data_IF_531743216098
#
_entry.id   IF_531743216098
#
_cell.length_a   1.000
_cell.length_b   1.000
_cell.length_c   1.000
_cell.angle_alpha   90.00
_cell.angle_beta   90.00
_cell.angle_gamma   90.00
#
_symmetry.space_group_name_H-M   'P 1'
#
loop_
_entity.id
_entity.type
_entity.pdbx_description
1 polymer ?
#
# COMPACT_ATOMS: atom_id res chain seq x y z
N UNK A 1 -1.85 -18.33 -0.08
CA UNK A 1 -1.35 -17.54 -1.21
C UNK A 1 -1.40 -18.17 -2.32
N UNK A 2 -1.84 -17.72 -3.68
CA UNK A 2 -1.44 -18.11 -4.76
C UNK A 2 0.18 -17.39 -4.98
N UNK A 3 1.19 -18.58 -5.11
CA UNK A 3 2.28 -17.65 -5.82
C UNK A 3 2.56 -17.08 -6.44
N UNK A 4 2.72 -15.84 -6.61
CA UNK A 4 2.86 -14.61 -7.53
C UNK A 4 3.68 -15.06 -8.62
N UNK A 5 3.14 -15.57 -9.60
CA UNK A 5 4.20 -15.92 -10.81
C UNK A 5 5.23 -14.89 -11.29
N UNK A 6 6.32 -14.63 -10.34
CA UNK A 6 7.82 -13.87 -10.58
C UNK A 6 7.96 -14.47 -12.02
N UNK A 7 8.37 -13.91 -13.02
CA UNK A 7 9.27 -14.28 -13.90
C UNK A 7 10.42 -14.46 -13.62
N UNK A 8 11.08 -15.56 -14.48
CA UNK A 8 12.88 -15.54 -13.78
C UNK A 8 13.69 -14.24 -14.42
N UNK A 9 14.26 -13.80 -14.02
CA UNK A 9 15.51 -12.45 -13.91
C UNK A 9 15.80 -12.54 -15.31
N UNK A 10 16.47 -13.92 -16.01
CA UNK A 10 16.59 -14.27 -17.33
C UNK A 10 15.95 -14.20 -18.22
N UNK A 11 15.08 -14.47 -17.73
CA UNK A 11 13.70 -14.23 -18.96
C UNK A 11 13.48 -13.11 -19.20
N UNK A 12 13.32 -12.01 -18.43
CA UNK A 12 13.23 -10.61 -18.37
C UNK A 12 14.09 -9.92 -18.97
N UNK A 13 15.38 -10.39 -18.64
CA UNK A 13 16.59 -9.78 -19.24
C UNK A 13 16.40 -9.93 -20.61
N UNK A 14 16.23 -11.12 -20.83
CA UNK A 14 16.17 -11.63 -22.39
C UNK A 14 14.89 -10.83 -23.48
N UNK A 15 14.03 -10.73 -22.71
CA UNK A 15 12.46 -10.05 -23.19
C UNK A 15 13.25 -8.89 -23.48
N UNK A 16 13.39 -7.54 -22.22
CA UNK A 16 13.93 -6.60 -22.28
C UNK A 16 15.00 -5.93 -23.46
N UNK A 17 16.21 -7.02 -23.85
CA UNK A 17 16.91 -6.97 -25.15
C UNK A 17 16.27 -6.81 -26.54
N UNK A 18 15.24 -7.61 -26.14
CA UNK A 18 14.82 -8.02 -27.68
C UNK A 18 13.58 -6.76 -27.99
N UNK A 19 12.71 -6.91 -26.74
CA UNK A 19 12.08 -5.41 -27.13
C UNK A 19 12.58 -4.30 -27.35
N UNK A 20 11.48 -3.71 -28.58
CA UNK A 20 12.09 -2.14 -28.59
C UNK A 20 11.76 -1.32 -27.67
N UNK A 21 12.39 -0.20 -27.72
CA UNK A 21 12.62 0.93 -26.65
C UNK A 21 11.01 1.34 -26.77
N UNK A 22 10.88 1.88 -24.91
CA UNK A 22 9.54 1.90 -24.52
C UNK A 22 8.99 3.50 -25.13
N UNK A 23 8.31 3.72 -25.57
CA UNK A 23 7.46 5.05 -26.52
C UNK A 23 7.79 6.27 -24.91
N UNK A 24 8.24 7.15 -25.23
CA UNK A 24 7.79 7.88 -24.14
C UNK A 24 7.51 9.52 -24.69
N UNK A 25 7.07 9.71 -26.16
CA UNK A 25 6.87 10.19 -26.52
C UNK A 25 5.57 11.13 -26.23
N UNK A 26 4.42 10.14 -25.48
CA UNK A 26 3.44 11.17 -24.71
C UNK A 26 3.69 11.71 -23.90
N UNK A 27 4.67 12.40 -22.84
CA UNK A 27 5.15 12.81 -22.49
C UNK A 27 5.34 14.55 -22.93
N UNK A 28 5.22 15.09 -22.78
CA UNK A 28 4.76 16.52 -23.15
C UNK A 28 7.00 16.39 -22.95
N UNK A 29 7.83 16.18 -22.02
CA UNK A 29 9.41 16.02 -22.02
C UNK A 29 9.36 14.62 -20.72
N UNK A 30 9.91 13.73 -20.88
CA UNK A 30 9.94 12.60 -20.66
C UNK A 30 11.05 12.68 -19.30
N UNK A 31 11.95 13.75 -19.80
CA UNK A 31 13.21 13.68 -18.89
C UNK A 31 12.72 15.02 -17.31
N UNK A 32 11.50 15.06 -17.23
CA UNK A 32 10.85 15.89 -16.21
C UNK A 32 10.07 15.01 -15.33
N UNK A 33 9.84 13.88 -15.53
CA UNK A 33 8.99 12.95 -14.97
C UNK A 33 10.29 11.89 -13.70
N UNK A 34 9.57 11.18 -13.10
CA UNK A 34 10.18 10.42 -12.28
C UNK A 34 10.39 8.90 -12.47
N UNK A 35 11.30 8.38 -13.02
CA UNK A 35 10.58 6.55 -13.47
C UNK A 35 11.46 5.54 -12.35
N UNK A 36 10.61 4.70 -11.74
CA UNK A 36 10.55 3.87 -10.82
C UNK A 36 10.18 2.42 -11.52
N UNK A 37 11.31 1.67 -10.77
CA UNK A 37 10.95 -0.44 -11.45
C UNK A 37 10.70 -1.06 -9.97
N UNK A 38 10.21 -1.92 -10.27
CA UNK A 38 10.21 -2.65 -9.31
C UNK A 38 11.44 -4.17 -9.72
N UNK A 39 12.08 -4.96 -9.42
CA UNK A 39 12.70 -6.28 -9.78
C UNK A 39 12.09 -7.49 -9.18
N UNK A 40 12.60 -8.85 -9.50
CA UNK A 40 12.18 -10.01 -9.49
C UNK A 40 12.62 -9.92 -7.94
N UNK A 41 13.38 -9.84 -7.56
CA UNK A 41 13.31 -9.64 -5.81
C UNK A 41 12.55 -8.82 -4.56
N UNK A 42 11.24 -8.25 -5.85
CA UNK A 42 10.82 -6.63 -4.91
C UNK A 42 11.40 -5.65 -4.45
N UNK A 43 13.25 -5.87 -4.54
CA UNK A 43 13.50 -4.08 -4.67
C UNK A 43 13.14 -3.23 -5.56
N UNK A 44 12.85 -2.22 -4.89
CA UNK A 44 12.60 -0.92 -5.60
C UNK A 44 13.50 -0.10 -6.15
N UNK A 45 13.65 0.57 -7.43
CA UNK A 45 14.76 1.31 -7.70
C UNK A 45 14.14 2.63 -8.26
N UNK A 46 14.76 3.97 -7.85
CA UNK A 46 14.59 4.97 -8.45
C UNK A 46 15.44 5.88 -9.37
N UNK A 47 15.35 5.87 -10.90
CA UNK A 47 15.87 6.89 -11.80
C UNK A 47 17.09 7.88 -10.73
N UNK A 48 18.05 7.56 -11.16
CA UNK A 48 19.53 8.36 -10.80
C UNK A 48 19.61 9.22 -11.55
N UNK A 49 19.04 9.74 -12.57
CA UNK A 49 19.52 10.60 -13.58
C UNK A 49 18.35 11.06 -14.39
N UNK A 50 17.90 11.69 -14.98
CA UNK A 50 16.76 12.34 -16.27
C UNK A 50 16.64 11.04 -17.35
N UNK A 51 15.74 10.89 -17.63
CA UNK A 51 15.40 10.04 -18.76
C UNK A 51 14.54 10.80 -19.83
N UNK A 52 15.40 11.03 -20.85
CA UNK A 52 14.62 12.00 -22.02
C UNK A 52 14.26 10.62 -23.52
N UNK A 53 14.23 9.69 -22.71
CA UNK A 53 13.85 8.40 -23.93
C UNK A 53 13.90 7.17 -23.74
N UNK A 54 13.00 6.03 -24.32
CA UNK A 54 13.30 4.64 -24.17
C UNK A 54 14.75 3.66 -24.21
N UNK A 55 15.56 4.46 -24.67
CA UNK A 55 16.78 4.13 -24.63
C UNK A 55 17.43 4.32 -23.86
N UNK A 56 17.61 5.38 -23.43
CA UNK A 56 18.34 6.23 -21.97
C UNK A 56 17.21 5.57 -20.94
N UNK A 57 16.30 4.96 -21.23
CA UNK A 57 15.87 4.16 -19.55
C UNK A 57 16.36 2.81 -19.59
N UNK A 58 16.18 2.13 -21.08
CA UNK A 58 16.53 0.33 -20.83
C UNK A 58 17.84 0.56 -20.60
N UNK A 59 19.23 1.81 -20.90
CA UNK A 59 20.53 1.62 -20.68
C UNK A 59 20.23 1.68 -18.89
N UNK A 60 19.41 2.50 -18.24
CA UNK A 60 19.36 2.15 -16.86
C UNK A 60 18.83 1.19 -16.17
N UNK A 61 17.88 0.42 -16.93
CA UNK A 61 17.39 -0.72 -16.53
C UNK A 61 18.40 -1.98 -16.43
N UNK A 62 19.12 -1.82 -17.36
CA UNK A 62 20.17 -3.02 -17.75
C UNK A 62 20.59 -3.99 -16.94
N UNK A 63 20.69 -2.93 -15.65
CA UNK A 63 21.47 -3.94 -14.46
C UNK A 63 21.02 -4.39 -13.33
N UNK A 64 19.44 -4.20 -13.32
CA UNK A 64 18.70 -4.22 -12.22
C UNK A 64 16.97 -4.74 -12.80
N UNK A 65 17.26 -6.04 -13.54
CA UNK A 65 15.99 -6.34 -15.14
C UNK A 65 14.35 -5.66 -14.19
N UNK A 66 14.01 -4.74 -14.79
CA UNK A 66 12.76 -4.88 -14.01
C UNK A 66 11.27 -5.29 -14.27
N UNK A 67 10.83 -5.65 -13.34
CA UNK A 67 9.35 -6.81 -13.31
C UNK A 67 8.67 -6.16 -13.84
N UNK A 68 8.25 -4.64 -12.85
CA UNK A 68 7.16 -3.74 -13.76
C UNK A 68 7.93 -2.42 -13.19
N UNK A 69 7.54 -1.46 -14.59
CA UNK A 69 8.26 -0.23 -14.67
C UNK A 69 6.84 1.18 -14.26
N UNK A 70 7.54 2.16 -13.85
CA UNK A 70 6.38 3.16 -13.29
C UNK A 70 6.92 4.81 -13.49
N UNK A 71 6.22 5.25 -14.13
CA UNK A 71 6.11 6.86 -14.18
C UNK A 71 5.83 7.81 -13.52
N UNK A 72 6.48 8.67 -12.99
CA UNK A 72 5.46 9.86 -12.16
C UNK A 72 4.27 10.66 -12.71
N UNK A 73 3.29 10.78 -12.02
CA UNK A 73 1.63 11.38 -13.03
C UNK A 73 2.53 12.68 -12.47
N UNK A 74 3.12 13.56 -12.23
CA UNK A 74 3.44 14.74 -11.73
C UNK A 74 5.11 15.05 -12.60
N UNK A 75 5.64 15.89 -13.46
CA UNK A 75 6.31 16.59 -14.32
C UNK A 75 6.98 17.39 -13.14
N UNK A 76 8.20 17.28 -13.19
CA UNK A 76 9.01 18.01 -12.05
C UNK A 76 10.37 18.84 -12.46
N UNK A 77 10.63 20.01 -12.18
CA UNK A 77 11.97 21.17 -12.96
C UNK A 77 13.37 20.13 -12.40
N UNK A 78 13.29 19.43 -11.57
CA UNK A 78 14.30 18.13 -11.44
C UNK A 78 13.25 17.12 -10.95
N UNK A 79 13.28 15.94 -11.80
CA UNK A 79 12.67 14.42 -10.89
C UNK A 79 13.58 13.70 -10.19
N UNK A 80 14.96 14.22 -10.14
CA UNK A 80 15.81 12.96 -9.78
C UNK A 80 16.15 12.84 -8.25
N UNK A 81 16.00 12.58 -7.18
CA UNK A 81 16.29 12.97 -5.72
C UNK A 81 15.24 13.72 -4.89
N UNK A 82 14.11 13.43 -5.33
CA UNK A 82 12.53 14.73 -5.01
C UNK A 82 13.04 14.00 -3.42
N UNK A 83 12.27 15.74 -2.66
CA UNK A 83 12.41 15.41 -1.48
C UNK A 83 11.33 14.73 -1.08
N UNK A 84 11.35 14.42 0.48
CA UNK A 84 9.90 13.78 0.84
C UNK A 84 9.05 14.71 1.10
N UNK A 85 7.53 14.59 0.88
CA UNK A 85 6.64 15.82 1.52
C UNK A 85 7.11 16.49 2.80
N UNK A 86 7.24 15.59 3.93
CA UNK A 86 7.89 16.46 5.12
C UNK A 86 9.20 17.05 5.40
N UNK A 87 10.15 17.04 4.46
CA UNK A 87 11.34 17.65 4.39
C UNK A 87 11.50 19.22 4.37
N UNK A 88 11.40 19.76 5.50
CA UNK A 88 12.23 20.78 5.02
C UNK A 88 13.64 21.28 5.22
N UNK A 89 14.51 20.22 5.31
CA UNK A 89 15.66 20.85 4.64
C UNK A 89 16.58 20.96 3.72
N UNK A 90 15.79 20.56 2.50
CA UNK A 90 16.09 21.11 1.06
C UNK A 90 14.63 21.82 0.65
N UNK A 91 15.02 22.74 -0.43
CA UNK A 91 13.91 23.32 -1.45
C UNK A 91 12.62 22.59 -1.71
N UNK A 92 11.58 23.02 -1.68
CA UNK A 92 10.68 22.23 -1.90
C UNK A 92 10.42 22.54 -4.02
N UNK A 93 10.17 21.07 -4.25
CA UNK A 93 10.24 20.92 -5.63
C UNK A 93 9.47 21.65 -6.81
N UNK A 94 9.72 22.06 -7.59
CA UNK A 94 8.71 22.84 -8.12
C UNK A 94 8.45 22.21 -8.97
N UNK A 95 6.93 21.56 -8.91
CA UNK A 95 6.12 21.01 -10.16
C UNK A 95 5.67 21.86 -11.41
N UNK A 96 6.06 21.25 -12.09
CA UNK A 96 5.76 21.95 -13.49
C UNK A 96 4.54 21.55 -14.27
N UNK A 97 4.08 20.16 -14.40
CA UNK A 97 2.75 19.77 -14.54
C UNK A 97 2.13 18.80 -13.86
N UNK A 98 1.11 18.03 -13.73
CA UNK A 98 0.45 17.06 -13.05
C UNK A 98 -1.13 16.52 -14.21
N UNK A 99 -0.05 14.93 -14.54
CA UNK A 99 -1.38 14.41 -15.42
C UNK A 99 -3.03 13.92 -14.42
N UNK A 100 -3.62 14.42 -15.00
CA UNK A 100 -4.74 13.84 -14.29
C UNK A 100 -5.24 12.14 -14.85
N UNK A 101 -5.09 11.27 -13.66
CA UNK A 101 -5.19 9.89 -13.69
C UNK A 101 -6.61 9.36 -12.90
N UNK A 102 -7.38 8.85 -13.87
CA UNK A 102 -8.48 8.01 -13.16
C UNK A 102 -8.10 6.52 -13.18
N UNK A 103 -8.01 5.68 -12.17
CA UNK A 103 -7.26 4.01 -12.35
C UNK A 103 -8.75 3.38 -11.90
N UNK A 104 -9.25 2.65 -12.96
CA UNK A 104 -10.32 1.72 -12.84
C UNK A 104 -10.27 0.07 -12.45
N UNK A 105 -10.16 -0.85 -11.45
CA UNK A 105 -9.75 -1.77 -11.48
C UNK A 105 -11.24 -2.23 -10.68
N UNK A 106 -11.03 -3.45 -11.55
CA UNK A 106 -12.20 -4.42 -11.38
C UNK A 106 -11.48 -5.94 -11.09
N UNK A 107 -11.13 -6.30 -9.54
CA UNK A 107 -10.34 -7.48 -9.35
C UNK A 107 -11.50 -8.72 -9.49
N UNK A 108 -11.21 -9.68 -9.19
CA UNK A 108 -10.13 -10.52 -9.99
C UNK A 108 -9.94 -10.59 -11.34
N UNK A 109 -8.35 -10.64 -11.90
CA UNK A 109 -8.27 -10.68 -13.09
C UNK A 109 -9.17 -11.77 -14.19
N UNK A 110 -9.41 -11.20 -15.04
CA UNK A 110 -10.62 -12.47 -15.98
C UNK A 110 -11.35 -11.23 -16.72
N UNK A 111 -11.53 -11.99 -17.83
CA UNK A 111 -12.47 -10.95 -19.21
C UNK A 111 -13.63 -10.49 -18.68
N UNK A 112 -14.53 -11.28 -17.95
CA UNK A 112 -15.71 -11.00 -17.55
C UNK A 112 -15.72 -9.42 -16.53
N UNK A 113 -14.65 -9.43 -15.92
CA UNK A 113 -14.28 -8.44 -15.33
C UNK A 113 -13.57 -6.90 -15.95
N UNK A 114 -12.87 -7.67 -16.60
CA UNK A 114 -12.18 -6.32 -17.66
C UNK A 114 -13.46 -5.87 -18.46
N UNK A 115 -14.54 -6.65 -19.11
CA UNK A 115 -15.86 -6.14 -19.40
C UNK A 115 -15.93 -5.13 -18.80
N UNK A 116 -16.26 -5.36 -17.37
CA UNK A 116 -16.91 -4.48 -16.46
C UNK A 116 -16.17 -3.30 -16.46
N UNK A 117 -14.86 -3.42 -16.26
CA UNK A 117 -14.02 -2.07 -16.60
C UNK A 117 -13.78 -0.92 -17.63
N UNK A 118 -14.16 -1.99 -18.68
CA UNK A 118 -14.28 -1.01 -19.91
C UNK A 118 -15.56 -0.36 -20.08
N UNK A 119 -16.46 -1.05 -19.23
CA UNK A 119 -18.02 -0.39 -19.43
C UNK A 119 -17.75 0.87 -18.40
N UNK A 120 -16.71 0.98 -17.30
CA UNK A 120 -16.91 1.76 -16.71
C UNK A 120 -16.00 2.52 -17.09
N UNK A 121 -14.94 2.30 -17.52
CA UNK A 121 -14.12 3.37 -18.13
C UNK A 121 -14.39 4.26 -19.34
N UNK A 122 -15.58 3.49 -20.38
CA UNK A 122 -16.47 4.45 -21.57
C UNK A 122 -17.12 5.18 -20.54
N UNK A 123 -17.91 4.92 -20.08
CA UNK A 123 -18.77 5.70 -18.78
C UNK A 123 -18.14 6.91 -18.19
N UNK A 124 -17.00 7.00 -17.89
CA UNK A 124 -15.85 7.76 -16.90
C UNK A 124 -15.58 8.56 -18.10
N UNK A 125 -14.96 7.95 -19.02
CA UNK A 125 -14.64 8.62 -20.10
C UNK A 125 -15.48 9.58 -20.82
N UNK A 126 -16.65 9.68 -21.53
CA UNK A 126 -17.85 10.42 -21.74
C UNK A 126 -18.05 11.22 -20.70
N UNK A 127 -18.21 11.26 -19.60
CA UNK A 127 -18.85 12.52 -18.43
C UNK A 127 -17.40 12.99 -17.83
N UNK A 128 -16.36 12.67 -18.03
CA UNK A 128 -14.88 13.64 -18.26
C UNK A 128 -14.89 14.52 -19.44
N UNK A 129 -15.12 14.10 -20.74
CA UNK A 129 -15.24 14.57 -21.74
C UNK A 129 -16.31 15.44 -21.98
N UNK A 130 -17.75 16.09 -21.44
CA UNK A 130 -18.43 16.43 -21.27
C UNK A 130 -18.32 17.66 -20.18
N UNK A 131 -18.47 17.57 -18.92
CA UNK A 131 -18.18 17.53 -17.90
C UNK A 131 -16.96 18.50 -17.20
N UNK A 132 -16.14 18.17 -18.03
CA UNK A 132 -14.49 18.73 -17.27
C UNK A 132 -13.43 19.45 -18.34
N UNK A 133 -13.19 20.53 -18.80
CA UNK A 133 -12.26 21.23 -19.26
C UNK A 133 -10.80 20.85 -19.39
N UNK A 134 -10.10 19.66 -19.76
CA UNK A 134 -9.34 18.91 -19.92
C UNK A 134 -9.58 18.20 -21.18
N UNK A 135 -7.82 17.89 -21.47
CA UNK A 135 -7.57 17.50 -23.05
C UNK A 135 -6.63 15.68 -22.55
N UNK A 136 -7.58 14.82 -23.01
CA UNK A 136 -7.61 13.25 -23.49
C UNK A 136 -5.78 13.22 -23.82
N UNK A 137 -5.09 12.81 -22.90
CA UNK A 137 -3.63 12.09 -23.43
C UNK A 137 -3.74 10.85 -23.92
N UNK A 138 -4.36 10.13 -23.27
CA UNK A 138 -4.63 8.26 -23.91
C UNK A 138 -5.37 7.51 -22.55
N UNK A 139 -5.67 6.62 -23.27
CA UNK A 139 -7.03 4.99 -22.52
C UNK A 139 -5.62 4.22 -21.99
N UNK A 140 -5.24 3.52 -20.88
CA UNK A 140 -4.62 2.32 -21.43
C UNK A 140 -5.10 1.67 -20.51
N UNK A 141 -4.99 0.06 -21.09
CA UNK A 141 -4.96 -1.46 -20.42
C UNK A 141 -3.78 -1.35 -19.61
N UNK A 142 -4.12 -1.52 -18.14
CA UNK A 142 -3.28 -1.50 -16.83
C UNK A 142 -2.08 -3.10 -17.29
N UNK A 143 -2.31 -3.85 -18.08
CA UNK A 143 -2.10 -5.24 -18.06
C UNK A 143 -2.36 -6.08 -16.95
N UNK A 144 -3.43 -5.92 -16.52
CA UNK A 144 -3.58 -6.42 -15.09
C UNK A 144 -5.27 -6.74 -15.35
N UNK A 145 -5.89 -5.37 -14.15
CA UNK A 145 -7.64 -6.03 -13.55
C UNK A 145 -7.93 -4.31 -14.16
N UNK A 146 -7.79 -3.22 -14.95
CA UNK A 146 -8.33 -2.70 -15.80
C UNK A 146 -7.53 -1.53 -16.23
N UNK A 147 -7.91 -0.54 -16.46
CA UNK A 147 -7.73 1.24 -17.15
C UNK A 147 -7.02 1.95 -16.39
N UNK A 148 -6.50 2.84 -17.09
CA UNK A 148 -5.97 4.08 -17.02
C UNK A 148 -6.62 5.12 -17.60
N UNK A 149 -7.34 6.12 -17.56
CA UNK A 149 -7.45 7.20 -18.35
C UNK A 149 -6.62 8.46 -18.03
N UNK A 150 -6.32 8.95 -18.93
CA UNK A 150 -5.02 10.32 -18.54
C UNK A 150 -5.12 11.32 -19.44
N UNK A 151 -5.28 12.36 -18.57
CA UNK A 151 -5.78 14.12 -19.19
C UNK A 151 -4.73 14.60 -18.08
N UNK A 152 -4.73 15.92 -19.51
CA UNK A 152 -3.99 16.99 -18.81
C UNK A 152 -5.12 18.67 -18.64
N UNK A 153 -4.47 19.02 -18.08
CA UNK A 153 -5.68 20.18 -17.74
C UNK A 153 -5.44 21.13 -19.04
N UNK A 154 -6.42 21.84 -19.55
CA UNK A 154 -6.34 23.00 -20.45
C UNK A 154 -5.88 24.45 -19.85
N UNK A 155 -6.25 24.68 -18.58
CA UNK A 155 -5.66 25.91 -18.17
C UNK A 155 -4.59 25.81 -17.10
N UNK A 156 -3.74 26.24 -17.38
CA UNK A 156 -2.65 26.11 -16.57
C UNK A 156 -2.29 27.28 -15.78
N UNK A 157 -3.15 28.13 -15.43
CA UNK A 157 -3.25 28.94 -14.39
C UNK A 157 -2.04 28.48 -12.94
N UNK A 158 -2.87 27.37 -12.34
CA UNK A 158 -2.53 26.76 -11.31
C UNK A 158 -0.64 26.59 -11.45
N UNK A 159 -0.32 26.21 -12.41
CA UNK A 159 1.07 26.20 -12.70
C UNK A 159 1.77 27.05 -13.06
N UNK A 160 0.94 28.31 -12.74
CA UNK A 160 1.91 29.60 -12.67
C UNK A 160 2.05 30.26 -11.28
N UNK A 161 1.59 29.62 -10.46
CA UNK A 161 1.57 30.21 -8.96
C UNK A 161 3.51 30.06 -8.63
N UNK A 162 3.87 31.51 -8.08
CA UNK A 162 5.35 31.34 -7.97
C UNK A 162 5.69 30.56 -6.70
N UNK A 163 5.25 30.38 -5.66
CA UNK A 163 5.78 29.81 -4.83
C UNK A 163 5.35 28.24 -5.16
N UNK A 164 6.66 26.86 -4.56
CA UNK A 164 5.91 25.87 -5.35
C UNK A 164 5.62 24.96 -4.03
N UNK A 165 5.22 25.25 -2.85
CA UNK A 165 4.48 24.41 -1.97
C UNK A 165 3.09 24.86 -1.98
N UNK A 166 2.77 26.30 -2.20
CA UNK A 166 0.95 26.86 -2.97
C UNK A 166 0.74 26.18 -3.73
N UNK A 167 1.68 26.41 -4.64
CA UNK A 167 1.37 25.43 -6.03
C UNK A 167 1.07 24.21 -5.96
N UNK A 168 2.00 23.20 -5.72
CA UNK A 168 1.67 22.16 -5.22
C UNK A 168 0.10 21.68 -4.79
N UNK A 169 -0.02 22.44 -3.70
CA UNK A 169 -1.34 22.49 -2.91
C UNK A 169 -2.17 22.63 -3.49
N UNK A 170 -2.17 24.34 -3.91
CA UNK A 170 -3.59 24.14 -4.95
C UNK A 170 -3.51 22.98 -5.80
N UNK A 171 -2.62 22.44 -7.12
CA UNK A 171 -2.85 21.13 -7.50
C UNK A 171 -3.44 19.94 -7.27
N UNK A 172 -3.06 19.64 -5.95
CA UNK A 172 -4.00 18.86 -5.25
C UNK A 172 -5.21 19.29 -4.93
N UNK A 173 -5.49 19.98 -4.49
CA UNK A 173 -6.71 20.50 -3.52
C UNK A 173 -8.18 20.78 -4.85
N UNK A 174 -7.50 20.90 -6.21
CA UNK A 174 -8.10 21.25 -7.47
C UNK A 174 -8.40 19.68 -8.01
N UNK A 175 -7.58 18.86 -7.76
CA UNK A 175 -7.56 17.08 -7.96
C UNK A 175 -8.69 16.62 -7.02
N UNK A 176 -8.30 16.84 -5.56
CA UNK A 176 -9.77 15.99 -4.86
C UNK A 176 -10.69 16.90 -4.97
N UNK A 177 -11.09 18.13 -5.38
CA UNK A 177 -12.40 18.45 -6.37
C UNK A 177 -12.99 17.75 -7.14
N UNK A 178 -12.10 17.83 -8.11
CA UNK A 178 -12.31 16.88 -9.41
C UNK A 178 -12.66 15.48 -9.00
N UNK A 179 -12.16 14.65 -8.34
CA UNK A 179 -12.07 13.05 -7.89
C UNK A 179 -13.64 13.29 -7.00
N UNK A 180 -13.90 13.99 -6.22
CA UNK A 180 -15.05 14.13 -5.62
C UNK A 180 -16.26 14.20 -6.48
N UNK A 181 -16.29 14.86 -7.59
CA UNK A 181 -17.05 15.22 -8.29
C UNK A 181 -17.63 14.18 -9.23
N UNK A 182 -16.17 13.13 -9.44
CA UNK A 182 -16.55 11.71 -10.31
C UNK A 182 -17.35 10.65 -9.36
N UNK A 183 -16.86 11.19 -8.26
CA UNK A 183 -16.94 9.86 -7.25
C UNK A 183 -18.96 9.84 -7.00
N UNK A 184 -18.76 11.08 -7.09
CA UNK A 184 -20.61 11.65 -6.68
C UNK A 184 -21.22 11.56 -8.01
N UNK A 185 -21.02 11.01 -9.22
CA UNK A 185 -21.26 11.05 -10.36
C UNK A 185 -21.73 9.81 -10.34
N UNK A 186 -20.90 8.81 -9.76
CA UNK A 186 -21.10 7.15 -9.58
C UNK A 186 -19.75 6.47 -10.21
N UNK A 187 -18.70 6.91 -10.68
CA UNK A 187 -17.38 6.56 -11.36
C UNK A 187 -16.57 5.60 -10.02
N UNK A 188 -16.33 3.97 -10.72
CA UNK A 188 -15.62 3.68 -9.97
C UNK A 188 -13.69 3.45 -9.91
N UNK A 189 -13.50 5.11 -9.39
CA UNK A 189 -12.24 4.98 -9.74
C UNK A 189 -11.47 5.16 -8.37
N UNK A 190 -10.20 4.68 -8.62
CA UNK A 190 -9.11 4.70 -6.98
C UNK A 190 -8.77 6.14 -6.56
N UNK A 191 -9.66 6.54 -5.23
CA UNK A 191 -9.58 7.57 -4.56
C UNK A 191 -8.19 8.00 -4.40
N UNK A 192 -7.11 7.05 -4.30
CA UNK A 192 -5.55 7.09 -4.00
C UNK A 192 -4.72 7.67 -4.94
N UNK A 193 -5.17 7.86 -6.37
CA UNK A 193 -4.35 7.92 -7.21
C UNK A 193 -4.28 9.65 -7.50
N UNK A 194 -5.81 9.96 -7.84
CA UNK A 194 -6.30 11.29 -8.64
C UNK A 194 -5.42 12.27 -7.95
N UNK A 195 -5.91 12.48 -6.69
CA UNK A 195 -5.58 13.42 -6.08
C UNK A 195 -3.68 13.69 -5.32
N UNK A 196 -3.28 12.41 -5.43
CA UNK A 196 -1.61 12.20 -4.85
C UNK A 196 -0.63 13.03 -6.39
N UNK A 197 -0.10 13.53 -5.90
CA UNK A 197 0.90 14.60 -6.75
C UNK A 197 2.51 13.96 -6.66
N UNK A 198 2.53 12.77 -5.84
CA UNK A 198 3.78 12.32 -6.01
C UNK A 198 3.36 10.73 -6.86
N UNK A 199 2.20 10.55 -7.51
CA UNK A 199 1.93 8.81 -7.76
C UNK A 199 2.60 8.34 -8.56
N UNK A 200 2.82 7.55 -9.12
CA UNK A 200 3.31 6.81 -9.94
C UNK A 200 2.57 5.74 -10.34
N UNK A 201 2.05 6.21 -12.01
CA UNK A 201 1.57 4.90 -13.14
C UNK A 201 2.19 4.01 -13.45
N UNK A 202 1.85 2.64 -13.76
CA UNK A 202 2.66 1.93 -14.40
C UNK A 202 2.97 2.38 -16.13
N UNK A 203 4.12 2.21 -16.56
CA UNK A 203 4.78 3.06 -17.60
C UNK A 203 3.88 2.14 -19.04
N UNK A 204 3.21 3.04 -19.76
CA UNK A 204 2.65 1.85 -21.11
C UNK A 204 4.07 1.49 -21.86
N UNK A 205 3.40 1.14 -22.78
CA UNK A 205 4.82 -0.45 -23.09
C UNK A 205 5.46 -1.65 -22.24
N UNK A 206 5.10 -0.78 -20.52
CA UNK A 206 6.16 -2.27 -19.87
C UNK A 206 5.48 -3.64 -19.66
N UNK A 207 5.57 -4.19 -19.20
CA UNK A 207 5.21 -5.65 -18.75
C UNK A 207 4.26 -5.40 -17.29
N UNK A 208 3.49 -6.45 -16.75
CA UNK A 208 2.94 -6.29 -15.56
C UNK A 208 3.33 -7.53 -15.43
N UNK A 209 4.23 -7.14 -13.70
CA UNK A 209 5.15 -8.00 -13.48
C UNK A 209 4.35 -9.69 -12.88
N UNK A 210 2.99 -9.51 -12.64
CA UNK A 210 2.12 -10.58 -12.00
C UNK A 210 2.02 -11.61 -13.31
N UNK A 211 1.30 -10.71 -14.25
CA UNK A 211 0.47 -11.68 -15.16
C UNK A 211 1.28 -11.78 -16.69
N UNK A 212 2.43 -11.10 -16.94
CA UNK A 212 3.16 -11.11 -18.10
C UNK A 212 2.24 -9.83 -19.35
N UNK A 213 1.16 -9.36 -19.17
CA UNK A 213 0.35 -8.77 -20.29
C UNK A 213 1.02 -7.39 -20.06
N UNK A 214 1.43 -6.57 -21.29
CA UNK A 214 1.79 -5.51 -21.44
C UNK A 214 0.99 -4.09 -21.12
N UNK A 215 1.22 -3.12 -20.62
CA UNK A 215 0.40 -2.11 -20.27
C UNK A 215 0.36 -1.18 -21.24
N UNK A 216 -0.98 -1.16 -22.30
CA UNK A 216 -0.57 -1.13 -23.57
C UNK A 216 -1.94 -0.02 -23.80
N UNK A 217 -1.30 1.58 -24.19
CA UNK A 217 -2.05 2.50 -24.94
C UNK A 217 -3.23 1.80 -25.72
N UNK A 218 -4.65 2.17 -25.73
CA UNK A 218 -5.79 1.90 -26.46
C UNK A 218 -6.22 2.98 -27.30
N UNK A 219 -6.75 2.47 -28.44
CA UNK A 219 -7.76 3.66 -29.18
C UNK A 219 -8.83 3.88 -28.64
N UNK A 220 -9.51 5.13 -28.55
CA UNK A 220 -10.97 5.06 -28.01
C UNK A 220 -12.13 4.29 -28.76
N UNK A 221 -12.01 4.02 -30.04
CA UNK A 221 -12.64 2.63 -31.12
C UNK A 221 -12.73 1.50 -30.06
N UNK A 222 -10.69 0.90 -29.80
CA UNK A 222 -10.93 -0.51 -28.81
C UNK A 222 -11.65 -0.08 -27.53
N UNK A 223 -11.81 1.15 -26.86
CA UNK A 223 -11.95 1.09 -25.36
C UNK A 223 -13.51 0.74 -25.69
N UNK A 224 -14.35 1.60 -27.00
CA UNK A 224 -15.79 0.95 -26.73
C UNK A 224 -16.02 -0.34 -27.54
N UNK A 225 -15.24 -0.91 -28.25
CA UNK A 225 -15.34 -2.21 -28.51
C UNK A 225 -15.78 -2.91 -27.44
N UNK A 226 -16.51 -4.16 -27.60
CA UNK A 226 -16.37 -5.41 -26.68
C UNK A 226 -14.84 -5.52 -26.06
N UNK A 227 -14.49 -6.11 -25.03
CA UNK A 227 -13.14 -6.09 -24.63
C UNK A 227 -12.62 -7.80 -25.79
N UNK A 228 -13.58 -8.65 -25.62
CA UNK A 228 -13.26 -9.69 -26.55
C UNK A 228 -13.13 -9.75 -27.97
N UNK A 229 -13.13 -8.61 -28.26
CA UNK A 229 -12.92 -8.29 -29.70
C UNK A 229 -11.80 -8.09 -30.17
N UNK A 230 -10.60 -7.58 -29.32
CA UNK A 230 -9.64 -6.89 -29.16
C UNK A 230 -8.33 -8.01 -28.20
N UNK A 231 -8.67 -8.16 -27.55
CA UNK A 231 -7.70 -8.56 -26.48
C UNK A 231 -6.70 -9.72 -27.04
N UNK A 232 -7.29 -10.70 -27.58
CA UNK A 232 -6.04 -11.34 -28.70
C UNK A 232 -4.97 -11.00 -29.18
N UNK A 233 -5.16 -9.36 -29.71
CA UNK A 233 -4.10 -8.80 -30.39
C UNK A 233 -3.34 -7.84 -29.30
N UNK A 234 -3.61 -7.70 -27.73
CA UNK A 234 -2.48 -7.40 -27.19
C UNK A 234 -1.36 -8.18 -26.71
N UNK A 235 -0.28 -7.34 -26.58
CA UNK A 235 0.91 -7.61 -26.61
C UNK A 235 1.35 -8.33 -25.05
N UNK A 236 1.97 -9.13 -25.33
CA UNK A 236 2.05 -10.52 -24.14
C UNK A 236 3.09 -10.72 -24.19
N UNK A 237 4.29 -10.94 -22.95
CA UNK A 237 4.90 -11.89 -22.68
C UNK A 237 4.18 -13.71 -22.90
N UNK A 238 5.41 -14.42 -23.84
CA UNK A 238 4.73 -15.45 -24.52
C UNK A 238 4.74 -16.52 -22.87
N UNK A 239 5.42 -16.37 -21.63
CA UNK A 239 4.77 -16.67 -20.43
C UNK A 239 3.89 -16.55 -19.88
N UNK A 240 2.95 -15.19 -20.43
CA UNK A 240 1.96 -14.29 -19.83
C UNK A 240 0.65 -15.81 -19.11
N UNK A 241 0.01 -15.58 -18.16
CA UNK A 241 -0.82 -15.95 -17.36
C UNK A 241 -1.77 -16.26 -18.27
N UNK A 242 -2.25 -17.19 -19.23
CA UNK A 242 -3.99 -16.93 -19.63
C UNK A 242 -4.97 -16.14 -19.19
N UNK A 243 -5.69 -15.20 -19.64
CA UNK A 243 -6.29 -14.10 -19.16
C UNK A 243 -8.08 -15.63 -18.99
N UNK A 244 -8.52 -16.09 -17.70
CA UNK A 244 -9.80 -16.33 -17.68
C UNK A 244 -11.29 -15.83 -18.34
N UNK A 245 -12.04 -16.87 -18.42
CA UNK A 245 -13.37 -16.01 -19.33
C UNK A 245 -14.02 -15.18 -17.66
N UNK A 246 -14.26 -16.39 -16.69
CA UNK A 246 -14.90 -15.81 -15.95
C UNK A 246 -13.62 -16.13 -14.15
N UNK A 247 -13.79 -14.91 -13.13
CA UNK A 247 -13.01 -15.54 -12.05
C UNK A 247 -13.41 -16.69 -11.37
N UNK A 248 -12.31 -17.92 -11.49
CA UNK A 248 -12.17 -19.03 -10.46
C UNK A 248 -12.69 -18.17 -9.27
N UNK A 249 -13.79 -18.40 -8.96
CA UNK A 249 -14.33 -18.35 -7.22
C UNK A 249 -13.48 -19.76 -6.47
N UNK A 250 -12.67 -19.13 -5.37
CA UNK A 250 -11.87 -19.55 -4.81
C UNK A 250 -13.13 -20.76 -4.14
N UNK A 251 -12.92 -22.10 -4.39
CA UNK A 251 -13.93 -23.29 -3.86
C UNK A 251 -13.64 -23.04 -2.56
N UNK A 252 -14.53 -21.98 -1.55
CA UNK A 252 -14.04 -22.09 0.27
C UNK A 252 -15.17 -23.46 0.36
N UNK A 253 -13.98 -24.68 0.70
CA UNK A 253 -14.78 -25.34 1.62
C UNK A 253 -15.62 -25.03 2.50
N UNK A 254 -16.54 -25.56 2.28
CA UNK A 254 -18.12 -25.07 2.93
C UNK A 254 -18.10 -25.54 3.77
N UNK A 255 -17.68 -24.28 4.89
CA UNK A 255 -18.20 -24.48 6.58
C UNK A 255 -19.54 -23.96 6.40
N UNK A 256 -20.94 -24.46 6.88
CA UNK A 256 -22.22 -24.17 6.63
C UNK A 256 -22.77 -22.68 7.08
N UNK A 257 -23.11 -21.96 6.46
CA UNK A 257 -24.13 -21.06 7.12
C UNK A 257 -23.42 -19.32 7.74
N UNK A 258 -23.25 -18.34 6.87
CA UNK A 258 -23.59 -17.20 7.84
C UNK A 258 -23.64 -16.50 6.45
N UNK A 259 -24.90 -15.71 6.40
CA UNK A 259 -25.60 -14.44 4.84
C UNK A 259 -24.84 -13.30 5.19
N UNK A 260 -24.71 -13.59 3.96
CA UNK A 260 -23.66 -12.23 3.11
C UNK A 260 -24.57 -10.82 3.13
N UNK A 261 -24.03 -10.07 3.90
CA UNK A 261 -24.44 -9.14 4.17
C UNK A 261 -23.73 -8.05 3.20
N UNK A 262 -24.18 -6.85 2.49
CA UNK A 262 -23.45 -6.18 1.25
C UNK A 262 -22.31 -5.35 2.12
N UNK A 263 -21.39 -4.66 1.56
CA UNK A 263 -20.39 -3.90 2.01
C UNK A 263 -21.35 -2.58 2.22
N UNK A 264 -21.51 -1.74 3.38
CA UNK A 264 -21.91 -1.20 3.98
C UNK A 264 -20.53 -0.06 3.78
N UNK A 265 -20.53 0.82 3.57
CA UNK A 265 -19.53 2.34 4.17
C UNK A 265 -19.34 1.71 5.71
N UNK A 266 -17.98 2.13 5.64
CA UNK A 266 -17.45 1.98 7.19
C UNK A 266 -17.62 3.07 7.97
N UNK A 267 -18.85 2.83 8.82
CA UNK A 267 -19.78 3.54 9.48
C UNK A 267 -18.43 4.10 10.46
N UNK A 268 -18.04 5.18 11.03
CA UNK A 268 -16.91 5.83 11.89
C UNK A 268 -16.96 5.16 13.23
N UNK A 269 -16.27 4.85 13.88
CA UNK A 269 -15.80 4.13 15.30
C UNK A 269 -15.03 4.55 16.21
N UNK A 270 -15.07 4.84 17.60
CA UNK A 270 -14.19 5.02 18.17
C UNK A 270 -13.86 3.87 19.11
N UNK A 271 -12.53 3.95 19.58
CA UNK A 271 -11.49 2.68 20.63
C UNK A 271 -10.23 3.54 21.22
N UNK A 272 -9.85 2.86 22.03
CA UNK A 272 -8.93 3.25 22.50
C UNK A 272 -7.56 2.51 22.22
N UNK A 273 -6.14 3.27 22.08
CA UNK A 273 -5.18 3.10 21.74
C UNK A 273 -3.89 3.04 22.33
N UNK A 274 -3.20 2.13 22.86
CA UNK A 274 -1.99 2.39 23.14
C UNK A 274 -0.71 2.62 22.20
N UNK A 275 0.24 3.53 22.95
CA UNK A 275 1.30 3.68 22.08
C UNK A 275 2.32 2.58 22.52
N UNK A 276 3.11 2.11 21.29
CA UNK A 276 4.06 1.14 21.86
C UNK A 276 5.19 1.76 22.55
N UNK A 277 5.69 3.52 22.26
CA UNK A 277 6.47 4.05 23.22
C UNK A 277 6.66 3.78 24.81
N UNK A 278 7.80 2.98 25.35
CA UNK A 278 8.13 3.33 26.78
C UNK A 278 8.45 4.60 27.20
N UNK A 279 6.93 5.12 28.20
CA UNK A 279 7.19 6.66 28.35
C UNK A 279 7.96 6.64 29.72
N UNK A 280 8.83 7.63 29.97
CA UNK A 280 9.80 8.23 30.83
C UNK A 280 11.20 7.58 29.89
N UNK A 281 11.05 7.06 29.03
CA UNK A 281 12.53 7.09 28.01
C UNK A 281 12.51 7.64 26.93
N UNK A 282 13.80 7.68 26.15
CA UNK A 282 13.94 8.69 25.13
C UNK A 282 13.76 8.12 23.41
N UNK A 283 13.98 6.37 23.68
CA UNK A 283 13.99 5.76 22.32
C UNK A 283 13.51 4.80 22.64
N UNK A 284 13.12 4.38 23.77
CA UNK A 284 12.10 2.63 23.61
C UNK A 284 10.77 2.55 23.22
N UNK A 285 11.07 1.01 22.68
CA UNK A 285 9.16 1.06 22.55
C UNK A 285 9.16 -0.54 22.86
N UNK A 286 7.92 -0.83 23.32
CA UNK A 286 7.50 -2.07 23.18
C UNK A 286 7.06 -2.69 21.68
N UNK A 287 6.55 -4.22 21.84
CA UNK A 287 6.08 -4.62 20.84
C UNK A 287 4.19 -4.80 20.75
N UNK A 288 3.47 -4.26 20.08
CA UNK A 288 2.37 -4.13 20.09
C UNK A 288 1.86 -4.08 19.01
N UNK A 289 0.76 -5.26 18.84
CA UNK A 289 0.57 -5.55 16.94
C UNK A 289 -0.78 -6.35 17.45
N UNK A 290 -1.95 -5.93 16.63
CA UNK A 290 -2.91 -7.22 15.87
C UNK A 290 -2.22 -7.91 14.88
N UNK A 291 -2.29 -9.34 15.25
CA UNK A 291 -1.55 -10.36 14.09
C UNK A 291 -1.87 -10.55 13.23
N UNK A 292 -1.52 -11.03 11.69
CA UNK A 292 -1.97 -10.93 10.73
C UNK A 292 -2.95 -12.16 10.58
N UNK A 293 -4.31 -12.21 9.75
CA UNK A 293 -5.46 -12.79 10.03
C UNK A 293 -4.65 -14.09 8.16
N UNK A 294 -3.66 -13.59 7.96
CA UNK A 294 -3.39 -14.94 7.04
C UNK A 294 -2.16 -15.26 7.80
N UNK A 295 -1.95 -15.94 9.55
CA UNK A 295 -1.68 -16.39 10.04
C UNK A 295 -2.71 -17.69 10.70
N UNK A 296 -3.71 -17.75 10.22
CA UNK A 296 -4.76 -19.33 9.99
C UNK A 296 -5.83 -18.95 11.52
N UNK A 297 -6.25 -19.71 11.71
CA UNK A 297 -6.72 -19.89 13.26
C UNK A 297 -6.21 -19.03 14.67
N UNK A 298 -6.76 -18.72 15.23
CA UNK A 298 -6.60 -18.50 17.17
C UNK A 298 -5.27 -19.16 17.31
N UNK A 299 -5.49 -20.65 17.20
CA UNK A 299 -4.84 -21.60 17.75
C UNK A 299 -3.10 -21.65 16.93
N UNK A 300 -3.76 -21.48 15.82
CA UNK A 300 -2.97 -21.45 14.82
C UNK A 300 -1.37 -20.26 14.89
N UNK A 301 -1.68 -19.50 15.38
CA UNK A 301 -1.56 -17.55 15.74
C UNK A 301 -0.58 -18.03 16.71
N UNK A 302 -1.36 -18.57 18.35
CA UNK A 302 -0.58 -18.66 19.36
C UNK A 302 0.48 -19.22 19.27
N UNK A 303 0.51 -21.05 18.67
CA UNK A 303 1.54 -21.86 17.75
C UNK A 303 3.06 -21.11 17.11
N UNK A 304 2.29 -20.19 15.99
CA UNK A 304 3.56 -19.34 15.46
C UNK A 304 4.08 -18.17 16.06
N UNK A 305 3.46 -17.47 17.42
CA UNK A 305 4.06 -16.85 17.91
C UNK A 305 4.75 -17.32 19.25
N UNK A 306 4.55 -18.91 19.71
CA UNK A 306 5.39 -19.48 20.19
C UNK A 306 6.72 -19.65 19.68
N UNK A 307 6.93 -20.36 18.43
CA UNK A 307 7.78 -20.72 17.61
C UNK A 307 8.33 -19.23 17.07
N UNK A 308 7.75 -18.13 17.44
CA UNK A 308 8.87 -16.91 16.84
C UNK A 308 9.23 -16.39 18.39
N UNK A 309 8.76 -16.77 19.69
CA UNK A 309 9.56 -15.98 20.86
C UNK A 309 10.75 -16.68 20.93
N UNK A 310 10.11 -18.01 20.92
CA UNK A 310 11.82 -19.19 20.87
C UNK A 310 12.89 -18.84 19.75
N UNK A 311 12.19 -18.91 18.54
CA UNK A 311 13.27 -18.23 17.55
C UNK A 311 14.13 -16.94 17.69
N UNK A 312 13.77 -16.37 18.15
CA UNK A 312 14.09 -14.52 18.47
C UNK A 312 14.63 -14.43 19.74
N UNK A 313 14.09 -15.36 20.83
CA UNK A 313 14.62 -15.23 22.40
C UNK A 313 13.99 -14.05 22.64
N UNK A 314 12.72 -13.76 22.40
CA UNK A 314 11.67 -12.96 22.98
C UNK A 314 11.40 -12.43 24.45
N UNK A 315 11.93 -13.97 24.69
CA UNK A 315 11.22 -13.73 26.31
C UNK A 315 9.93 -13.87 26.44
N UNK A 316 8.91 -13.08 26.62
CA UNK A 316 7.53 -14.21 27.01
C UNK A 316 6.91 -12.62 26.11
N UNK A 317 5.32 -13.10 25.45
CA UNK A 317 4.54 -12.52 24.44
C UNK A 317 3.01 -13.20 25.29
N UNK A 318 2.39 -11.61 25.28
CA UNK A 318 0.76 -11.56 25.53
C UNK A 318 0.12 -11.55 24.99
N UNK A 319 -1.17 -12.56 24.65
CA UNK A 319 -2.28 -12.37 23.50
C UNK A 319 -3.31 -12.45 24.14
N UNK A 320 -4.01 -11.46 23.52
CA UNK A 320 -5.65 -11.25 23.75
C UNK A 320 -6.28 -11.42 22.31
N UNK A 321 -7.82 -11.58 22.15
CA UNK A 321 -8.17 -11.95 21.27
C UNK A 321 -10.15 -11.12 21.30
N UNK A 322 -10.61 -10.26 20.09
CA UNK A 322 -11.66 -10.11 19.79
C UNK A 322 -12.24 -11.18 19.18
N UNK A 323 -11.91 -12.06 18.89
CA UNK A 323 -12.62 -13.47 18.50
C UNK A 323 -12.20 -13.66 16.86
N UNK A 324 -11.91 -12.18 15.89
CA UNK A 324 -11.69 -12.20 15.12
C UNK A 324 -9.97 -12.34 14.76
N UNK A 325 -9.28 -11.78 15.39
CA UNK A 325 -7.93 -11.70 15.65
C UNK A 325 -7.37 -11.78 16.81
N UNK A 326 -5.92 -11.60 16.75
CA UNK A 326 -4.99 -12.21 17.68
C UNK A 326 -4.05 -10.55 17.90
N UNK A 327 -4.26 -9.91 19.44
CA UNK A 327 -3.43 -8.71 19.99
C UNK A 327 -1.97 -9.39 20.64
N UNK A 328 -1.40 -8.89 20.41
CA UNK A 328 0.21 -9.47 20.69
C UNK A 328 0.78 -8.31 21.26
N UNK A 329 1.59 -8.75 22.33
CA UNK A 329 1.96 -7.45 23.67
C UNK A 329 3.41 -8.52 23.58
N UNK A 330 4.70 -7.90 23.64
CA UNK A 330 5.89 -8.63 24.05
C UNK A 330 6.38 -6.97 25.07
N UNK A 331 6.07 -6.93 25.91
CA UNK A 331 6.54 -5.74 27.01
C UNK A 331 8.15 -5.85 27.38
N UNK A 332 8.77 -5.76 25.88
CA UNK A 332 10.15 -5.70 26.43
C UNK A 332 10.83 -4.30 25.89
N UNK A 333 11.50 -3.29 27.10
CA UNK A 333 11.66 -1.93 26.17
C UNK A 333 12.96 -1.92 25.36
N UNK A 334 12.52 -2.25 23.65
CA UNK A 334 13.99 -2.29 23.10
C UNK A 334 13.86 -1.03 22.80
N UNK A 335 15.49 -0.66 22.42
CA UNK A 335 15.81 0.95 21.64
C UNK A 335 15.05 0.55 20.17
N UNK A 336 14.40 1.84 19.56
CA UNK A 336 13.38 1.88 18.67
C UNK A 336 13.57 1.21 17.06
N UNK A 337 15.08 1.08 17.24
CA UNK A 337 15.67 0.23 15.78
C UNK A 337 15.60 -0.56 16.10
N UNK A 338 15.80 -1.25 17.17
CA UNK A 338 16.05 -3.11 17.26
C UNK A 338 14.38 -3.41 17.33
N UNK A 339 13.50 -2.56 18.58
CA UNK A 339 12.13 -3.13 17.92
C UNK A 339 11.90 -3.00 16.61
N UNK A 340 12.08 -2.27 16.17
CA UNK A 340 11.43 -1.86 14.09
C UNK A 340 12.22 -3.68 13.25
N UNK A 341 13.66 -3.30 14.01
CA UNK A 341 14.13 -4.61 13.40
C UNK A 341 13.42 -6.10 13.30
N UNK A 342 13.41 -6.38 14.76
CA UNK A 342 12.47 -7.65 15.33
C UNK A 342 11.22 -7.89 14.37
N UNK A 343 10.61 -6.53 14.35
CA UNK A 343 9.41 -6.15 13.83
C UNK A 343 9.39 -6.98 12.22
N UNK A 344 10.24 -6.68 11.48
CA UNK A 344 10.61 -6.96 9.71
C UNK A 344 10.60 -8.79 10.04
N UNK A 345 11.12 -8.78 11.08
CA UNK A 345 11.53 -9.77 11.27
C UNK A 345 10.71 -11.31 11.16
N UNK A 346 9.75 -10.98 12.22
CA UNK A 346 8.51 -11.72 13.03
C UNK A 346 7.18 -11.38 11.85
N UNK A 347 7.41 -10.53 10.27
CA UNK A 347 6.44 -10.29 9.37
C UNK A 347 5.51 -9.33 9.99
N UNK A 348 5.88 -8.40 10.84
CA UNK A 348 4.80 -7.16 11.27
C UNK A 348 5.70 -5.61 10.31
N UNK A 349 5.75 -5.53 9.18
CA UNK A 349 6.46 -4.34 8.61
C UNK A 349 5.49 -3.20 8.78
N UNK A 350 4.28 -3.34 9.61
CA UNK A 350 3.56 -2.07 9.35
C UNK A 350 4.44 -1.50 10.54
N UNK A 351 4.11 -2.20 11.83
CA UNK A 351 4.57 -1.94 13.00
C UNK A 351 5.61 -1.31 13.51
N UNK A 352 6.97 -1.65 12.04
CA UNK A 352 8.24 -1.53 11.79
C UNK A 352 8.41 -0.34 10.96
N UNK A 353 7.72 0.31 10.17
CA UNK A 353 7.28 1.53 9.65
C UNK A 353 6.96 2.84 9.93
N UNK A 354 5.66 2.23 11.30
CA UNK A 354 5.17 3.13 12.08
C UNK A 354 6.38 3.60 13.11
N UNK A 355 6.91 3.16 13.76
CA UNK A 355 7.87 2.76 14.96
C UNK A 355 9.19 3.63 14.21
N UNK A 356 9.49 3.41 12.84
CA UNK A 356 10.67 4.39 12.58
C UNK A 356 10.07 5.71 11.22
N UNK A 357 9.06 6.16 11.41
CA UNK A 357 8.53 7.19 10.84
C UNK A 357 8.10 7.90 12.04
N UNK A 358 7.19 7.60 13.14
CA UNK A 358 6.69 8.01 14.27
C UNK A 358 7.12 8.14 15.00
N UNK A 359 8.41 7.39 15.51
CA UNK A 359 8.82 7.01 16.45
C UNK A 359 8.27 6.09 17.13
N UNK A 360 7.12 5.92 17.29
CA UNK A 360 5.70 4.86 18.02
C UNK A 360 4.94 4.12 17.00
N UNK A 361 4.14 3.22 17.40
CA UNK A 361 3.32 3.03 16.34
C UNK A 361 2.10 3.21 17.48
N UNK A 362 0.75 3.23 17.71
CA UNK A 362 -1.15 3.28 17.93
C UNK A 362 -1.62 2.71 17.83
N UNK A 363 -1.80 1.29 18.49
CA UNK A 363 -2.48 -0.18 18.78
C UNK A 363 -3.63 0.12 19.32
N UNK A 364 -4.88 -0.15 18.46
CA UNK A 364 -6.01 -0.53 19.33
C UNK A 364 -6.16 -1.41 20.49
N UNK A 365 -6.21 -1.27 21.41
CA UNK A 365 -6.30 -2.20 22.84
C UNK A 365 -7.97 -2.27 23.51
N UNK A 366 -8.60 -1.50 22.78
CA UNK A 366 -10.57 -2.20 23.27
C UNK A 366 -11.31 -2.36 22.02
N UNK A 367 -12.49 -2.43 22.43
CA UNK A 367 -13.54 -3.08 21.67
C UNK A 367 -13.86 -1.62 20.76
N UNK A 368 -14.14 -1.60 19.38
CA UNK A 368 -15.15 -0.24 18.86
C UNK A 368 -16.04 -0.52 19.07
N UNK A 369 -16.10 1.01 19.29
CA UNK A 369 -17.71 1.91 19.55
C UNK A 369 -18.44 1.78 18.08
N UNK A 370 -18.96 1.44 17.19
CA UNK A 370 -19.51 2.14 15.68
C UNK A 370 -20.57 2.87 16.41
N UNK A 371 -20.78 4.65 15.43
CA UNK A 371 -21.93 4.92 15.54
C UNK A 371 -23.30 4.50 15.82
N UNK A 372 -23.21 3.81 14.92
CA UNK A 372 -24.37 2.77 14.79
C UNK A 372 -24.86 1.30 15.09
N UNK A 373 -24.16 0.85 15.21
CA UNK A 373 -23.90 -0.77 15.99
C UNK A 373 -23.68 -0.97 17.36
N UNK A 374 -23.65 -0.08 17.90
CA UNK A 374 -22.88 -0.15 19.20
C UNK A 374 -21.36 -0.68 19.20
N UNK A 375 -20.92 -1.32 20.82
CA UNK A 375 -19.69 -2.11 20.31
C UNK A 375 -19.79 -3.18 19.85
N UNK A 376 -18.36 -3.59 19.46
CA UNK A 376 -17.65 -4.40 19.12
C UNK A 376 -17.55 -5.34 20.37
N UNK A 377 -17.63 -7.15 19.99
CA UNK A 377 -16.82 -7.64 21.06
C UNK A 377 -15.38 -7.32 21.78
N UNK A 378 -15.43 -7.14 23.17
CA UNK A 378 -14.65 -6.59 24.20
C UNK A 378 -13.25 -7.84 23.83
N UNK A 379 -12.40 -6.93 24.10
CA UNK A 379 -10.91 -7.65 24.15
C UNK A 379 -10.47 -8.85 24.91
N UNK A 380 -10.71 -10.35 24.74
CA UNK A 380 -10.41 -10.92 26.22
C UNK A 380 -9.24 -11.56 25.83
N UNK A 381 -8.35 -11.83 26.95
CA UNK A 381 -7.50 -12.45 27.52
C UNK A 381 -7.05 -14.14 26.91
N UNK A 382 -6.11 -14.32 26.30
CA UNK A 382 -5.84 -15.68 25.84
C UNK A 382 -5.05 -16.54 26.31
N UNK A 383 -3.34 -15.91 26.63
CA UNK A 383 -2.90 -16.21 27.52
C UNK A 383 -1.56 -15.80 26.74
N UNK A 384 -0.34 -15.86 28.02
CA UNK A 384 1.01 -15.60 28.05
C UNK A 384 1.23 -16.95 27.43
N UNK A 385 2.81 -16.38 26.93
CA UNK A 385 3.61 -17.58 26.26
C UNK A 385 4.77 -17.14 26.59
N UNK A 386 5.67 -18.27 26.97
CA UNK A 386 6.61 -17.62 27.64
C UNK A 386 7.78 -18.95 26.74
N UNK A 387 9.45 -18.41 26.65
CA UNK A 387 10.55 -18.50 26.42
C UNK A 387 10.95 -19.84 26.97
N UNK A 388 10.86 -21.06 26.84
CA UNK A 388 11.28 -22.42 27.16
C UNK A 388 12.81 -22.33 28.17
N UNK A 389 13.07 -22.11 27.55
CA UNK A 389 14.83 -21.05 27.95
C UNK A 389 15.08 -19.90 28.37
N UNK A 390 15.01 -19.63 28.96
CA UNK A 390 14.80 -18.18 29.85
C UNK A 390 16.31 -17.81 29.71
N UNK A 391 16.78 -17.37 28.63
CA UNK A 391 18.48 -16.39 28.75
C UNK A 391 17.52 -15.11 29.35
N UNK A 392 17.81 -14.54 30.64
CA UNK A 392 17.08 -13.44 30.63
C UNK A 392 18.01 -12.57 29.76
N UNK A 393 17.21 -11.76 28.35
CA UNK A 393 18.12 -10.70 27.59
C UNK A 393 18.09 -9.71 28.76
N UNK A 394 19.20 -9.09 28.07
CA UNK A 394 19.76 -7.63 28.87
C UNK A 394 18.62 -6.51 28.58
N UNK A 395 17.93 -7.12 28.03
CA UNK A 395 16.99 -6.04 27.69
C UNK A 395 15.81 -5.58 28.40
N UNK A 396 15.48 -4.26 29.40
CA UNK A 396 14.29 -4.16 30.39
C UNK A 396 13.45 -4.56 30.09
N UNK A 397 12.50 -4.45 31.32
CA UNK A 397 10.85 -4.79 30.52
C UNK A 397 10.73 -2.75 30.99
N UNK A 398 9.14 -3.00 29.71
CA UNK A 398 8.96 -1.55 29.85
C UNK A 398 7.30 -1.89 30.51
N UNK A 399 7.78 -0.82 32.09
CA UNK A 399 6.88 -0.75 33.12
C UNK A 399 5.41 -0.02 32.33
N UNK A 400 4.97 1.06 31.68
CA UNK A 400 4.09 1.63 31.25
C UNK A 400 2.47 0.46 30.54
N UNK A 401 3.58 -0.96 29.82
CA UNK A 401 3.18 -2.00 29.12
C UNK A 401 2.50 -3.04 29.82
N UNK A 402 3.37 -3.31 30.99
CA UNK A 402 3.32 -4.31 31.98
C UNK A 402 1.77 -3.89 32.91
N UNK A 403 1.62 -2.54 33.44
CA UNK A 403 0.23 -1.90 33.68
C UNK A 403 -0.69 -1.52 33.15
N UNK A 404 -0.28 -1.85 31.77
CA UNK A 404 -1.08 -2.24 30.85
C UNK A 404 -1.77 -3.40 30.59
N UNK A 405 -0.77 -4.50 30.67
CA UNK A 405 -1.08 -5.95 30.44
C UNK A 405 -1.72 -6.51 31.94
N UNK A 406 -1.71 -5.60 33.01
CA UNK A 406 -2.38 -5.90 34.60
C UNK A 406 -3.91 -5.55 34.01
N UNK A 407 -4.32 -3.98 33.36
CA UNK A 407 -5.45 -3.68 32.97
C UNK A 407 -6.09 -4.44 32.08
N UNK A 408 -5.81 -5.47 30.89
CA UNK A 408 -6.07 -5.99 30.56
C UNK A 408 -6.30 -7.64 30.83
N UNK A 409 -6.07 -7.75 31.80
CA UNK A 409 -6.65 -9.05 33.00
C UNK A 409 -5.17 -10.23 32.46
N UNK A 410 -3.70 -9.73 31.83
CA UNK A 410 -2.69 -10.48 32.00
C UNK A 410 -1.75 -10.18 32.55
N UNK A 411 -1.69 -10.08 33.78
CA UNK A 411 -0.45 -9.52 34.51
C UNK A 411 0.61 -10.49 34.39
N UNK A 412 1.76 -9.59 34.36
CA UNK A 412 3.75 -10.83 34.40
C UNK A 412 4.24 -10.00 35.73
N UNK A 413 4.53 -11.07 36.44
CA UNK A 413 5.22 -10.79 37.84
C UNK A 413 6.50 -10.75 36.88
N UNK A 414 7.12 -9.45 37.69
CA UNK A 414 8.63 -9.02 37.29
C UNK A 414 9.14 -7.91 38.18
N UNK A 415 10.52 -8.28 38.77
CA UNK A 415 11.03 -7.03 39.25
C UNK A 415 10.94 -6.00 39.01
N UNK A 416 10.79 -4.84 40.31
CA UNK A 416 10.55 -3.73 39.69
C UNK A 416 11.74 -2.92 39.34
N UNK A 417 13.24 -3.74 39.83
CA UNK A 417 14.04 -3.19 39.64
C UNK A 417 14.88 -3.31 37.48
N UNK A 418 14.00 -4.86 37.43
CA UNK A 418 14.48 -5.11 35.74
C UNK A 418 13.52 -3.73 34.69
N UNK A 419 12.64 -3.21 36.02
CA UNK A 419 11.78 -2.52 34.33
C UNK A 419 12.49 -0.77 33.97
N UNK A 420 12.05 -0.36 33.08
CA UNK A 420 12.03 1.18 32.16
C UNK A 420 10.81 1.14 31.86
N UNK A 421 11.03 3.09 31.76
CA UNK A 421 9.84 4.00 31.40
C UNK A 421 8.91 4.04 32.92
N UNK A 422 8.19 5.31 32.96
CA UNK A 422 6.93 5.36 34.03
C UNK A 422 5.96 4.20 33.91
N UNK A 423 5.19 4.32 35.10
CA UNK A 423 4.41 3.26 35.60
C UNK A 423 2.92 4.07 34.46
N UNK A 424 2.73 4.81 33.85
CA UNK A 424 1.65 5.64 33.45
C UNK A 424 1.68 4.89 31.42
N UNK A 425 0.99 4.27 31.46
CA UNK A 425 0.85 4.10 29.51
C UNK A 425 -0.07 5.14 28.98
N UNK A 426 0.70 5.49 27.96
CA UNK A 426 0.24 6.33 26.44
C UNK A 426 -0.40 5.44 26.14
N UNK A 427 -1.99 6.72 26.31
CA UNK A 427 -3.14 5.99 25.44
C UNK A 427 -3.92 7.53 25.42
N UNK A 428 -4.89 6.82 24.18
CA UNK A 428 -5.93 7.85 23.75
C UNK A 428 -7.33 7.07 22.85
N UNK A 429 -7.88 7.85 23.20
CA UNK A 429 -9.39 7.91 22.53
C UNK A 429 -9.18 7.89 20.70
N UNK A 430 -9.51 7.51 19.77
CA UNK A 430 -9.52 8.09 18.48
C UNK A 430 -10.99 7.65 18.15
N UNK A 431 -11.51 8.39 17.02
CA UNK A 431 -12.46 8.58 16.21
C UNK A 431 -12.33 8.34 14.87
N UNK A 432 -11.93 6.62 14.35
CA UNK A 432 -11.81 6.21 13.04
C UNK A 432 -13.11 6.69 11.96
N UNK A 433 -12.75 6.84 10.78
CA UNK A 433 -13.96 6.86 9.70
C UNK A 433 -13.63 6.37 8.82
#
# INVERSE_FOLDING_TARGET
MAKVRTFDTEVLQEHHKQAPHLDLSWLTKASRHQFRWRCTNNRWHTAQRQIRSGEVLAKCTSQSTPQDMYVSTSAWLNPVKLPRIKDTTVPHPVLIDHLIVFDIDIPPFCRANMEKARKAAVSLLDWVEEECDVERIHIVFSGSKGFHLVFKDKDRSLFGIPDPRERETAVREARKALLARVLDAGHPVDAGITADTRRIIRLPGSLHGSTGWQCTILSERQLRSPFKSWIKHLPRHAAAVPMPRKAKLKKVKSGKGKTKQKPTEASPYASIELSTHVTGTKDRNAIVAWLPRSWGSIDSTVKKVQEIIEQHALGSALLWTDGKAVLMMIPRAYPRVKAAKICRKIGLPRTAEAMLANDHDWVRVSARQWQEDGWDKDIEPLCVLQQTDIKEGTTPWSAPHLVMAERLELPLDVAEEACSGSKEPAIRIVNRS
#
